data_IF_833815574082
#
_entry.id   IF_833815574082
#
_cell.length_a   1.000
_cell.length_b   1.000
_cell.length_c   1.000
_cell.angle_alpha   90.00
_cell.angle_beta   90.00
_cell.angle_gamma   90.00
#
_symmetry.space_group_name_H-M   'P 1'
#
loop_
_entity.id
_entity.type
_entity.pdbx_description
1 polymer ?
#
# COMPACT_ATOMS: atom_id res chain seq x y z
N UNK A 1 -3.45 13.51 -8.84
CA UNK A 1 -4.22 13.09 -7.93
C UNK A 1 -4.41 11.92 -8.33
N UNK A 2 -3.07 11.00 -7.87
CA UNK A 2 -3.82 9.67 -8.15
C UNK A 2 -2.78 9.09 -6.81
N UNK A 3 -3.23 9.70 -5.65
CA UNK A 3 -2.25 9.29 -4.50
C UNK A 3 -3.05 9.15 -3.13
N UNK A 4 -2.99 8.11 -2.71
CA UNK A 4 -4.26 7.31 -1.80
C UNK A 4 -3.27 8.06 -0.31
N UNK A 5 -3.75 9.21 0.56
CA UNK A 5 -3.02 9.36 1.81
C UNK A 5 -3.77 8.80 3.13
N UNK A 6 -5.08 8.59 3.27
CA UNK A 6 -6.03 7.90 4.12
C UNK A 6 -5.50 6.44 4.34
N UNK A 7 -5.47 5.88 3.47
CA UNK A 7 -5.32 4.13 3.83
C UNK A 7 -6.60 3.48 4.62
N UNK A 8 -7.22 2.47 3.89
CA UNK A 8 -8.49 2.33 4.26
C UNK A 8 -8.21 0.82 4.85
N UNK A 9 -8.70 -0.07 6.01
CA UNK A 9 -9.12 -1.86 5.72
C UNK A 9 -10.48 -1.85 5.97
N UNK A 10 -10.68 -3.13 5.57
CA UNK A 10 -12.09 -3.79 5.99
C UNK A 10 -12.44 -3.88 7.11
N UNK A 11 -14.02 -3.43 7.53
CA UNK A 11 -14.55 -2.74 8.67
C UNK A 11 -13.84 -1.42 9.57
N UNK A 12 -14.71 -2.16 10.59
CA UNK A 12 -14.35 -0.69 12.07
C UNK A 12 -14.63 -0.92 13.10
N UNK A 13 -14.35 -0.33 13.70
CA UNK A 13 -14.31 -0.39 15.85
C UNK A 13 -15.90 -0.14 15.61
N UNK A 14 -16.07 1.02 14.96
CA UNK A 14 -17.58 1.34 14.69
C UNK A 14 -18.53 0.77 14.06
N UNK A 15 -19.67 -0.30 14.40
CA UNK A 15 -20.27 -1.27 13.27
C UNK A 15 -21.14 -0.78 12.18
N UNK A 16 -21.44 0.58 12.02
CA UNK A 16 -21.79 1.03 11.16
C UNK A 16 -21.41 1.75 9.76
N UNK A 17 -19.76 1.46 10.25
CA UNK A 17 -18.46 1.89 9.34
C UNK A 17 -17.94 0.50 8.56
N UNK A 18 -18.53 0.48 6.79
CA UNK A 18 -18.39 -0.80 6.28
C UNK A 18 -16.42 -0.40 6.47
N UNK A 19 -15.93 0.71 6.33
CA UNK A 19 -14.38 0.77 6.17
C UNK A 19 -13.81 1.77 7.03
N UNK A 20 -12.50 1.68 7.81
CA UNK A 20 -11.82 2.87 8.92
C UNK A 20 -10.56 2.48 8.40
N UNK A 21 -9.71 3.90 9.05
CA UNK A 21 -8.63 3.71 8.62
C UNK A 21 -7.37 2.51 8.99
N UNK A 22 -6.03 2.56 8.14
CA UNK A 22 -5.47 1.57 8.33
C UNK A 22 -4.21 1.55 9.35
N UNK A 23 -4.89 1.61 10.69
CA UNK A 23 -4.18 2.33 11.93
C UNK A 23 -2.81 1.61 11.93
N UNK A 24 -2.23 0.16 11.24
CA UNK A 24 -1.42 -0.29 11.25
C UNK A 24 0.02 0.57 10.38
N UNK A 25 -0.43 1.60 9.57
CA UNK A 25 0.03 2.02 8.45
C UNK A 25 -0.43 3.51 9.03
N UNK A 26 -0.11 4.12 10.23
CA UNK A 26 -0.73 5.12 10.24
C UNK A 26 0.64 5.82 11.07
N UNK A 27 1.58 6.90 10.74
CA UNK A 27 2.88 7.03 11.52
C UNK A 27 2.54 7.94 12.72
N UNK A 28 1.60 8.51 12.97
CA UNK A 28 1.19 9.03 14.36
C UNK A 28 0.88 7.87 15.33
N UNK A 29 0.79 6.41 14.34
CA UNK A 29 -0.15 5.80 15.79
C UNK A 29 1.12 5.08 15.84
N UNK A 30 2.11 4.84 15.71
CA UNK A 30 3.09 4.07 16.06
C UNK A 30 3.58 3.41 17.36
N UNK A 31 3.27 4.00 18.35
CA UNK A 31 3.51 4.32 19.24
C UNK A 31 2.09 3.18 20.21
N UNK A 32 1.53 3.39 19.85
CA UNK A 32 0.17 3.09 19.93
C UNK A 32 -0.27 1.72 19.59
N UNK A 33 0.08 1.31 18.71
CA UNK A 33 -0.98 -0.25 17.66
C UNK A 33 0.72 -1.11 17.64
N UNK A 34 0.40 -2.34 17.12
CA UNK A 34 1.56 -3.16 16.22
C UNK A 34 2.06 -2.90 14.92
N UNK A 35 2.53 -1.48 14.87
CA UNK A 35 2.42 -0.96 13.76
C UNK A 35 3.37 -2.12 12.40
N UNK A 36 2.89 -1.57 11.15
CA UNK A 36 3.81 -2.53 10.38
C UNK A 36 4.66 -1.90 9.86
N UNK A 37 5.21 -0.22 10.55
CA UNK A 37 5.54 0.68 9.74
C UNK A 37 7.42 0.58 9.98
N UNK A 38 8.57 0.34 9.53
CA UNK A 38 9.48 0.97 10.04
C UNK A 38 10.16 1.94 10.82
N UNK A 39 10.43 2.14 11.88
CA UNK A 39 10.27 2.67 13.12
C UNK A 39 10.65 4.29 12.21
N UNK A 40 11.80 4.38 10.83
CA UNK A 40 11.75 5.77 10.66
C UNK A 40 10.98 6.45 9.78
N UNK A 41 9.92 5.56 8.99
CA UNK A 41 8.64 5.87 8.42
C UNK A 41 7.84 6.79 8.78
N UNK A 42 8.08 8.08 8.56
CA UNK A 42 7.37 9.53 8.82
C UNK A 42 6.37 9.53 7.61
N UNK A 43 6.26 9.04 6.57
CA UNK A 43 4.80 9.06 5.95
C UNK A 43 4.55 8.07 4.97
N UNK A 44 3.65 7.60 4.93
CA UNK A 44 2.69 6.57 3.82
C UNK A 44 1.78 7.20 2.58
N UNK A 45 2.26 6.84 1.52
CA UNK A 45 1.59 7.23 0.49
C UNK A 45 0.83 5.79 -0.41
N UNK A 46 -0.16 5.72 -0.52
CA UNK A 46 -0.45 4.27 -2.00
C UNK A 46 -1.12 5.09 -2.93
N UNK A 47 -0.96 3.71 -3.83
CA UNK A 47 -1.17 3.96 -5.46
C UNK A 47 -1.94 3.22 -5.72
N UNK A 48 -3.41 3.76 -6.27
CA UNK A 48 -4.14 2.74 -6.66
C UNK A 48 -4.57 2.44 -7.80
N UNK A 49 -4.21 1.81 -8.45
CA UNK A 49 -4.13 1.42 -10.07
C UNK A 49 -5.23 0.25 -10.68
N UNK A 50 -6.36 0.71 -11.28
CA UNK A 50 -7.43 0.23 -12.43
C UNK A 50 -6.99 -0.31 -13.61
N UNK A 51 -7.04 -1.41 -14.06
CA UNK A 51 -7.20 -1.28 -15.67
C UNK A 51 -8.03 -2.57 -16.07
N UNK A 52 -7.86 -2.47 -17.75
CA UNK A 52 -8.85 -3.09 -18.43
C UNK A 52 -8.16 -4.61 -18.08
N UNK A 53 -7.10 -5.17 -18.06
CA UNK A 53 -6.43 -6.07 -17.49
C UNK A 53 -5.62 -6.85 -16.63
N UNK A 54 -5.43 -7.80 -16.53
CA UNK A 54 -3.95 -8.01 -15.43
C UNK A 54 -2.44 -7.34 -15.57
N UNK A 55 -2.31 -7.64 -16.92
CA UNK A 55 -0.95 -7.52 -17.56
C UNK A 55 -0.55 -5.82 -17.60
N UNK A 56 -1.88 -5.05 -17.91
CA UNK A 56 -1.37 -3.30 -18.33
C UNK A 56 -1.56 -3.25 -16.16
N UNK A 57 -2.31 -3.90 -15.26
CA UNK A 57 -1.74 -3.01 -14.03
C UNK A 57 -0.81 -3.89 -13.91
N UNK A 58 -0.08 -5.33 -13.73
CA UNK A 58 1.12 -5.71 -13.34
C UNK A 58 2.20 -4.90 -13.92
N UNK A 59 2.17 -4.20 -15.44
CA UNK A 59 3.12 -3.35 -15.35
C UNK A 59 2.78 -2.15 -15.04
N UNK A 60 1.83 -1.30 -15.09
CA UNK A 60 1.71 -0.43 -14.48
C UNK A 60 2.68 -0.33 -12.88
N UNK A 61 2.21 -1.89 -12.33
CA UNK A 61 2.93 -1.73 -10.87
C UNK A 61 4.47 -1.42 -11.20
N UNK A 62 4.94 -2.51 -11.70
CA UNK A 62 6.42 -2.74 -12.21
C UNK A 62 7.10 -1.26 -12.53
N UNK A 63 6.54 -0.48 -13.24
CA UNK A 63 7.19 0.55 -13.64
C UNK A 63 6.89 1.87 -12.30
N UNK A 64 5.79 2.02 -11.75
CA UNK A 64 5.79 2.80 -10.98
C UNK A 64 6.70 2.52 -10.04
N UNK A 65 6.79 1.20 -9.21
CA UNK A 65 7.76 0.48 -8.32
C UNK A 65 9.05 0.67 -8.80
N UNK A 66 9.90 0.07 -9.91
CA UNK A 66 10.74 0.74 -10.60
C UNK A 66 11.65 2.19 -10.46
N UNK A 67 10.37 3.09 -10.92
CA UNK A 67 10.53 4.35 -10.84
C UNK A 67 10.52 5.04 -8.94
N UNK A 68 10.19 4.87 -8.38
CA UNK A 68 9.89 4.92 -6.59
C UNK A 68 11.35 4.83 -6.47
N UNK A 69 11.93 3.10 -6.49
CA UNK A 69 13.10 2.87 -6.65
C UNK A 69 14.21 3.65 -6.86
N UNK A 70 14.44 3.90 -8.32
CA UNK A 70 15.43 4.93 -9.24
C UNK A 70 15.70 6.38 -8.36
N UNK A 71 14.86 6.72 -7.32
CA UNK A 71 14.47 7.93 -6.80
C UNK A 71 15.46 7.36 -5.49
N UNK A 72 14.99 6.75 -4.76
CA UNK A 72 15.41 5.99 -3.77
C UNK A 72 15.54 6.69 -2.80
N UNK A 73 16.65 6.29 -1.59
CA UNK A 73 17.11 6.63 0.00
C UNK A 73 16.93 8.05 -0.04
N UNK A 74 17.48 8.31 -1.37
CA UNK A 74 18.25 9.85 -1.05
C UNK A 74 17.22 11.11 -1.09
N UNK A 75 16.08 10.37 -1.82
CA UNK A 75 14.34 11.38 -1.68
C UNK A 75 13.78 10.46 -0.73
N UNK A 76 13.66 9.90 0.29
CA UNK A 76 13.28 9.75 1.37
C UNK A 76 12.44 8.41 1.08
N UNK A 77 12.42 7.26 0.17
CA UNK A 77 12.18 6.29 -0.37
C UNK A 77 12.59 5.30 0.61
N UNK A 78 11.77 4.61 2.09
CA UNK A 78 12.18 3.55 2.63
C UNK A 78 11.92 2.45 2.15
N UNK A 79 10.56 2.18 1.75
CA UNK A 79 10.44 0.32 1.00
C UNK A 79 9.38 0.57 0.58
N UNK A 80 8.97 -0.34 -0.29
CA UNK A 80 7.86 -0.52 -0.95
C UNK A 80 6.65 -2.14 -0.65
N UNK A 81 5.71 -2.09 -0.74
CA UNK A 81 4.65 -3.06 -0.44
C UNK A 81 3.66 -3.00 -0.80
N UNK A 82 2.97 -3.59 -0.59
CA UNK A 82 1.26 -3.92 -1.27
C UNK A 82 0.65 -4.08 -0.10
N UNK A 83 -0.93 -3.53 -0.05
CA UNK A 83 -1.72 -3.45 0.55
C UNK A 83 -2.73 -5.09 0.06
N UNK A 84 -3.35 -5.60 1.14
CA UNK A 84 -4.08 -7.03 0.69
C UNK A 84 -4.94 -6.93 2.16
N UNK A 85 -5.85 -7.62 1.61
CA UNK A 85 -6.81 -8.29 2.77
C UNK A 85 -6.84 -10.20 2.98
N UNK A 86 -5.64 -10.33 2.89
CA UNK A 86 -5.47 -12.28 3.19
C UNK A 86 -5.63 -12.67 2.65
N UNK A 87 -6.29 -12.98 1.27
CA UNK A 87 -6.13 -13.35 -0.09
C UNK A 87 -7.10 -13.89 -0.08
N UNK A 88 -8.84 -13.44 1.01
CA UNK A 88 -9.92 -14.34 0.33
C UNK A 88 -11.05 -13.25 -0.15
N UNK A 89 -10.66 -12.15 -0.31
CA UNK A 89 -11.75 -10.88 -1.16
C UNK A 89 -11.64 -10.99 -2.05
N UNK A 90 -10.21 -10.53 -2.69
CA UNK A 90 -10.13 -10.35 -4.18
C UNK A 90 -9.80 -11.30 -5.04
N UNK A 91 -9.75 -11.66 -6.44
CA UNK A 91 -9.99 -12.93 -7.57
C UNK A 91 -8.66 -12.88 -7.54
N UNK A 92 -7.89 -11.31 -7.61
CA UNK A 92 -6.65 -11.10 -8.51
C UNK A 92 -5.61 -10.92 -7.12
N UNK A 93 -4.22 -11.51 -7.42
CA UNK A 93 -3.25 -11.35 -6.58
C UNK A 93 -2.02 -10.65 -7.10
N UNK A 94 -2.09 -9.53 -6.91
CA UNK A 94 -0.63 -8.84 -7.87
C UNK A 94 0.54 -8.66 -6.54
N UNK A 95 1.32 -10.31 -7.13
CA UNK A 95 2.58 -10.89 -6.57
C UNK A 95 3.46 -9.42 -6.77
N UNK A 96 4.23 -8.84 -5.91
CA UNK A 96 5.30 -8.06 -6.29
C UNK A 96 6.53 -8.57 -6.75
N UNK A 97 7.15 -9.71 -5.78
CA UNK A 97 7.90 -10.48 -6.78
C UNK A 97 7.96 -11.32 -7.75
N UNK A 98 7.07 -11.53 -7.90
CA UNK A 98 6.32 -11.99 -9.43
C UNK A 98 6.44 -10.52 -10.96
N UNK A 99 5.94 -10.13 -10.44
CA UNK A 99 5.86 -8.76 -11.35
C UNK A 99 7.14 -7.81 -11.48
N UNK A 100 8.14 -7.88 -9.91
CA UNK A 100 9.46 -7.43 -10.47
C UNK A 100 10.68 -8.17 -10.80
N UNK A 101 10.49 -9.61 -11.23
CA UNK A 101 11.27 -10.37 -11.47
C UNK A 101 12.37 -9.27 -12.38
#
# INVERSE_FOLDING_TARGET
>A
GGVVRSGSKVGSKYSTLPASTNHLFCPTLKGLVDSKLPRDAGAVLEIVIDGLDADSISHATAVGVKAACAAGRKRGIIGISAGNYGGNLGPYHFKLREILK
#
